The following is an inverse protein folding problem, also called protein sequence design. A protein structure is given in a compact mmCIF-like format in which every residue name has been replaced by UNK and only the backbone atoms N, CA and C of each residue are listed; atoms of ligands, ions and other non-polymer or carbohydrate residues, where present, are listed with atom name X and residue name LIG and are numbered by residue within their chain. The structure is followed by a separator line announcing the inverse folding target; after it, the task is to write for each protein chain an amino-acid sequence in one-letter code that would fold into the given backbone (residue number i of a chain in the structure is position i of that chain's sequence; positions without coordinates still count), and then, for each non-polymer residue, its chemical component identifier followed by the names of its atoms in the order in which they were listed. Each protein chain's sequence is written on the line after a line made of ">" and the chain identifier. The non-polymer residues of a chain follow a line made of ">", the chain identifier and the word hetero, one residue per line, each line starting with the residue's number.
data_IF_599085467446
#
_entry.id   IF_599085467446
#
_cell.length_a   1.000
_cell.length_b   1.000
_cell.length_c   1.000
_cell.angle_alpha   90.00
_cell.angle_beta   90.00
_cell.angle_gamma   90.00
#
_symmetry.space_group_name_H-M   'P 1'
#
loop_
_entity.id
_entity.type
_entity.pdbx_description
1 polymer ?
#
# COMPACT_ATOMS: atom_id res chain seq x y z
N UNK A 1 -0.07 13.31 -5.92
CA UNK A 1 -1.21 12.89 -6.90
C UNK A 1 -1.41 11.66 -7.30
N UNK A 2 -0.22 12.40 -8.35
CA UNK A 2 -0.06 10.98 -9.56
C UNK A 2 0.11 9.65 -9.51
N UNK A 3 1.12 8.95 -8.14
CA UNK A 3 1.30 8.17 -7.69
C UNK A 3 0.14 7.20 -6.64
N UNK A 4 -0.71 7.85 -6.36
CA UNK A 4 -1.54 7.58 -5.65
C UNK A 4 -2.80 7.41 -6.89
N UNK A 5 -2.72 8.11 -7.71
CA UNK A 5 -3.76 7.44 -9.22
C UNK A 5 -3.19 6.43 -9.69
N UNK A 6 -2.10 5.82 -10.11
CA UNK A 6 -1.14 4.86 -10.80
C UNK A 6 -1.68 3.78 -10.00
N UNK A 7 -1.36 3.25 -8.64
CA UNK A 7 -1.52 2.56 -7.72
C UNK A 7 -2.81 2.42 -8.10
N UNK A 8 -4.01 3.19 -7.57
CA UNK A 8 -5.62 2.79 -7.59
C UNK A 8 -5.72 1.99 -8.90
N UNK A 9 -5.32 2.86 -10.36
CA UNK A 9 -5.50 2.00 -11.30
C UNK A 9 -4.86 0.67 -11.84
N UNK A 10 -3.62 0.68 -11.10
CA UNK A 10 -2.89 -0.82 -10.90
C UNK A 10 -4.20 -1.77 -10.48
N UNK A 11 -3.80 -1.28 -9.34
CA UNK A 11 -4.82 -2.37 -7.95
C UNK A 11 -6.57 -2.82 -8.90
N UNK A 12 -6.54 -2.00 -9.78
CA UNK A 12 -8.11 -2.09 -10.30
C UNK A 12 -7.94 -3.35 -11.54
N UNK A 13 -6.93 -2.67 -12.18
CA UNK A 13 -6.61 -3.39 -13.65
C UNK A 13 -6.55 -4.80 -12.75
N UNK A 14 -5.35 -4.80 -11.75
CA UNK A 14 -4.88 -6.79 -11.52
C UNK A 14 -4.21 -6.48 -10.14
N UNK A 15 -5.22 -7.16 -9.14
CA UNK A 15 -5.17 -7.37 -7.89
C UNK A 15 -4.73 -9.21 -7.33
N UNK A 16 -4.71 -9.25 -6.35
CA UNK A 16 -5.20 -10.55 -5.30
C UNK A 16 -5.51 -10.04 -3.76
N UNK A 17 -6.80 -10.02 -3.37
CA UNK A 17 -6.88 -9.65 -2.48
C UNK A 17 -8.22 -10.79 -1.90
N UNK A 18 -7.93 -11.22 -1.14
CA UNK A 18 -8.59 -12.41 -0.43
C UNK A 18 -8.69 -12.40 0.93
N UNK A 19 -9.99 -11.57 1.99
CA UNK A 19 -9.59 -11.70 2.78
C UNK A 19 -10.43 -13.01 3.50
N UNK A 20 -9.71 -13.66 4.61
CA UNK A 20 -9.71 -15.61 4.94
C UNK A 20 -10.83 -15.38 5.88
N UNK A 21 -11.55 -14.65 6.43
CA UNK A 21 -12.69 -14.65 7.21
C UNK A 21 -13.72 -14.99 6.21
N UNK A 22 -14.50 -16.17 6.39
CA UNK A 22 -15.92 -16.64 6.05
C UNK A 22 -16.62 -15.55 6.68
N UNK A 23 -17.84 -15.33 5.25
CA UNK A 23 -18.91 -14.35 5.53
C UNK A 23 -20.73 -15.04 5.63
N UNK A 24 -21.36 -14.85 6.26
CA UNK A 24 -22.50 -15.56 6.79
C UNK A 24 -23.30 -16.49 5.72
N UNK A 25 -23.18 -15.78 4.44
CA UNK A 25 -23.91 -16.32 3.05
C UNK A 25 -23.05 -16.56 2.42
N UNK A 26 -21.71 -16.76 2.64
CA UNK A 26 -21.07 -17.13 1.53
C UNK A 26 -20.61 -16.54 0.98
N UNK A 27 -20.50 -14.59 1.38
CA UNK A 27 -19.71 -13.45 0.07
C UNK A 27 -18.66 -14.40 0.01
N UNK A 28 -18.25 -13.95 -1.32
CA UNK A 28 -16.52 -13.66 -2.17
C UNK A 28 -16.32 -13.03 -2.69
N UNK A 29 -17.20 -11.43 -2.61
CA UNK A 29 -16.99 -10.69 -3.79
C UNK A 29 -17.60 -10.14 -4.53
N UNK A 30 -17.56 -8.84 -5.29
CA UNK A 30 -16.47 -8.45 -5.01
C UNK A 30 -16.23 -7.14 -3.83
N UNK A 31 -15.10 -7.15 -3.66
CA UNK A 31 -15.08 -6.41 -2.65
C UNK A 31 -14.68 -4.63 -2.62
N UNK A 32 -15.67 -3.91 -2.16
CA UNK A 32 -14.90 -2.47 -1.83
C UNK A 32 -14.13 -2.00 -0.36
N UNK A 33 -12.98 -1.71 -0.89
CA UNK A 33 -11.97 -1.33 0.05
C UNK A 33 -12.01 0.03 0.31
N UNK A 34 -11.77 0.61 1.29
CA UNK A 34 -11.86 1.86 1.85
C UNK A 34 -10.22 2.08 3.22
N UNK A 35 -9.21 2.45 2.58
CA UNK A 35 -8.08 2.65 3.38
C UNK A 35 -7.89 3.82 3.80
N UNK A 36 -7.98 3.98 5.60
CA UNK A 36 -7.97 5.12 6.22
C UNK A 36 -6.91 5.07 6.99
N UNK A 37 -6.29 6.17 7.57
CA UNK A 37 -5.34 6.56 8.23
C UNK A 37 -5.36 6.99 9.56
N UNK A 38 -5.13 6.67 10.90
CA UNK A 38 -5.60 7.88 11.67
C UNK A 38 -4.66 7.02 12.97
N UNK A 39 -3.79 8.21 14.26
CA UNK A 39 -3.15 8.05 15.07
C UNK A 39 -1.91 6.80 14.85
N UNK A 40 -1.41 6.68 13.40
CA UNK A 40 -0.26 5.75 13.21
C UNK A 40 -0.75 4.24 12.92
N UNK A 41 -2.01 4.04 13.34
CA UNK A 41 -3.15 3.16 12.43
C UNK A 41 -3.60 2.98 10.82
N UNK A 42 -3.64 1.97 10.18
CA UNK A 42 -3.81 2.02 9.26
C UNK A 42 -5.69 1.18 9.40
N UNK A 43 -6.79 1.56 8.88
CA UNK A 43 -8.04 0.78 9.07
C UNK A 43 -8.05 0.38 7.36
N UNK A 44 -8.17 -0.88 7.22
CA UNK A 44 -8.73 -1.71 5.94
C UNK A 44 -10.26 -1.74 6.24
N UNK A 45 -11.02 -1.24 6.09
CA UNK A 45 -12.43 -1.18 5.82
C UNK A 45 -12.97 -1.87 4.17
N UNK A 46 -13.53 -3.32 4.68
CA UNK A 46 -14.19 -4.07 3.33
C UNK A 46 -15.55 -3.82 3.40
N UNK A 47 -16.34 -3.72 2.43
CA UNK A 47 -17.74 -3.67 2.20
C UNK A 47 -17.90 -4.78 0.80
N UNK A 48 -19.15 -4.78 0.69
CA UNK A 48 -19.48 -5.44 0.13
C UNK A 48 -19.87 -4.27 -1.04
N UNK A 49 -20.23 -5.17 -2.96
CA UNK A 49 -20.48 -3.96 -3.41
C UNK A 49 -21.88 -3.36 -3.60
N UNK A 50 -23.23 -3.75 -2.72
CA UNK A 50 -23.72 -2.80 -2.29
C UNK A 50 -23.43 -1.74 -0.79
N UNK A 51 -22.36 -1.59 -0.25
CA UNK A 51 -21.49 -0.59 0.62
C UNK A 51 -22.22 -0.87 1.77
N UNK A 52 -22.37 -2.64 1.86
CA UNK A 52 -22.84 -3.08 3.19
C UNK A 52 -21.28 -3.43 4.15
N UNK A 53 -21.17 -2.80 5.32
CA UNK A 53 -19.99 -3.53 5.88
C UNK A 53 -19.73 -4.65 6.34
N UNK A 54 -18.74 -5.48 5.71
CA UNK A 54 -18.36 -6.78 6.30
C UNK A 54 -17.51 -6.54 7.67
N UNK A 55 -16.33 -5.57 7.46
CA UNK A 55 -15.36 -5.39 8.62
C UNK A 55 -14.49 -4.68 8.58
N UNK A 56 -13.71 -3.99 9.21
CA UNK A 56 -12.62 -3.05 9.59
C UNK A 56 -11.31 -4.03 10.19
N UNK A 57 -10.28 -4.19 9.71
CA UNK A 57 -9.14 -4.39 9.83
C UNK A 57 -7.68 -3.51 10.17
N UNK A 58 -7.55 -3.69 11.63
CA UNK A 58 -6.81 -2.34 11.90
C UNK A 58 -5.42 -3.07 12.14
N UNK A 59 -4.65 -2.15 11.40
CA UNK A 59 -2.77 -2.38 11.10
C UNK A 59 -2.21 -1.24 11.94
N UNK A 60 -1.61 -1.85 12.79
CA UNK A 60 -0.84 -0.66 13.69
C UNK A 60 0.27 -0.79 12.78
N UNK A 61 0.98 0.47 12.43
CA UNK A 61 1.91 1.85 11.38
C UNK A 61 3.13 1.78 11.71
N UNK A 62 3.52 1.01 13.06
CA UNK A 62 4.54 0.80 14.07
C UNK A 62 5.86 0.87 13.47
N UNK A 63 5.27 -0.81 12.63
CA UNK A 63 6.74 -1.36 11.85
C UNK A 63 6.86 -0.76 10.20
N UNK A 64 6.11 0.56 9.86
CA UNK A 64 6.31 0.81 8.72
C UNK A 64 6.47 2.62 8.71
N UNK A 65 6.87 2.83 9.91
CA UNK A 65 7.56 4.05 10.45
C UNK A 65 8.88 4.25 9.38
N UNK A 66 9.66 3.72 9.53
CA UNK A 66 10.85 3.59 8.58
C UNK A 66 11.02 3.10 7.50
N UNK A 67 10.11 2.24 6.70
CA UNK A 67 10.25 2.37 5.40
C UNK A 67 9.39 3.33 4.96
N UNK A 68 8.49 4.39 5.49
CA UNK A 68 7.75 5.24 4.94
C UNK A 68 8.47 6.71 4.51
N UNK A 69 9.25 6.21 6.16
CA UNK A 69 10.40 7.63 6.02
C UNK A 69 11.29 7.59 4.95
N UNK A 70 12.20 6.42 4.38
CA UNK A 70 13.13 6.66 4.13
C UNK A 70 12.51 6.44 2.54
N UNK A 71 11.26 5.62 2.00
CA UNK A 71 10.94 6.58 1.02
C UNK A 71 10.69 7.78 0.44
N UNK A 72 10.33 8.52 1.43
CA UNK A 72 10.22 9.75 1.12
C UNK A 72 11.19 10.35 1.04
N UNK A 73 12.48 10.13 1.29
CA UNK A 73 13.78 10.43 1.65
C UNK A 73 14.29 10.30 0.25
N UNK A 74 13.58 9.24 -0.19
CA UNK A 74 14.23 8.64 -1.61
C UNK A 74 13.99 9.87 -2.73
N UNK A 75 12.27 10.12 -2.28
CA UNK A 75 11.13 10.59 -3.52
C UNK A 75 11.69 12.09 -3.04
N UNK A 76 12.24 12.52 -2.05
CA UNK A 76 12.67 14.09 -2.15
C UNK A 76 14.60 14.23 -3.12
N UNK A 77 15.19 13.23 -2.66
CA UNK A 77 16.60 12.85 -3.22
C UNK A 77 16.02 13.09 -4.87
N UNK A 78 15.05 12.37 -4.61
CA UNK A 78 15.07 12.21 -6.14
C UNK A 78 14.60 13.36 -7.21
N UNK A 79 13.72 14.18 -6.57
CA UNK A 79 13.17 15.28 -7.31
C UNK A 79 14.13 16.24 -7.56
N UNK A 80 14.99 16.57 -6.09
CA UNK A 80 16.54 17.27 -6.17
C UNK A 80 17.28 16.73 -7.75
N UNK A 81 17.61 15.63 -7.79
CA UNK A 81 18.31 15.24 -8.62
C UNK A 81 18.10 15.01 -10.01
N UNK A 82 16.56 14.88 -10.32
CA UNK A 82 16.51 14.74 -11.66
C UNK A 82 16.54 16.11 -12.69
N UNK A 83 17.19 17.44 -11.76
CA UNK A 83 16.99 18.55 -12.90
C UNK A 83 18.66 18.43 -12.76
N UNK A 84 20.05 17.83 -12.31
CA UNK A 84 20.96 18.03 -12.33
C UNK A 84 22.13 16.51 -12.42
N UNK A 85 21.23 15.43 -12.18
CA UNK A 85 22.44 14.07 -12.16
C UNK A 85 22.01 14.00 -13.49
N UNK A 86 23.22 12.76 -13.49
CA UNK A 86 23.29 11.79 -14.86
C UNK A 86 22.58 10.50 -14.90
N UNK A 87 22.07 10.27 -16.07
CA UNK A 87 21.03 8.77 -15.95
C UNK A 87 21.63 7.54 -15.24
N UNK A 88 22.67 7.25 -14.76
CA UNK A 88 23.08 6.50 -14.02
C UNK A 88 22.99 6.80 -12.44
N UNK A 89 22.90 7.93 -12.51
CA UNK A 89 22.42 8.28 -10.67
C UNK A 89 21.01 8.32 -10.87
N UNK A 90 20.40 8.63 -11.28
CA UNK A 90 18.83 8.54 -11.56
C UNK A 90 18.26 6.91 -11.28
N UNK A 91 19.32 6.18 -12.06
CA UNK A 91 18.95 4.79 -11.82
C UNK A 91 19.36 4.33 -10.39
N UNK A 92 20.47 4.73 -10.02
CA UNK A 92 20.77 4.17 -8.78
C UNK A 92 19.53 4.74 -7.45
N UNK A 93 19.06 5.80 -7.54
CA UNK A 93 17.83 6.68 -7.01
C UNK A 93 16.59 5.56 -7.40
N UNK A 94 16.40 5.43 -7.95
CA UNK A 94 15.03 4.50 -8.69
C UNK A 94 15.51 3.04 -7.83
N UNK A 95 16.74 2.10 -8.18
CA UNK A 95 17.03 1.32 -7.30
C UNK A 95 16.42 1.06 -6.01
N UNK A 96 17.02 2.12 -5.34
CA UNK A 96 16.70 2.26 -3.71
C UNK A 96 15.52 2.45 -3.13
N UNK A 97 14.63 3.09 -4.00
CA UNK A 97 13.24 3.10 -4.40
C UNK A 97 12.81 2.33 -4.34
N UNK A 98 12.73 1.36 -5.33
CA UNK A 98 12.28 0.03 -5.56
C UNK A 98 12.67 -1.34 -4.48
N UNK A 99 13.79 -0.92 -3.93
CA UNK A 99 14.10 -1.57 -2.64
C UNK A 99 13.27 -1.39 -1.31
N UNK A 100 13.04 -0.17 -1.07
CA UNK A 100 12.63 0.23 0.17
C UNK A 100 10.94 0.05 -0.67
N UNK A 101 10.45 -0.06 -1.03
CA UNK A 101 8.95 -0.41 -1.88
C UNK A 101 8.79 -2.06 -1.73
N UNK A 102 10.15 -2.80 -1.99
CA UNK A 102 9.89 -4.14 -2.37
C UNK A 102 9.95 -4.58 -0.30
N UNK A 103 10.66 -4.07 0.24
CA UNK A 103 10.95 -4.47 1.89
C UNK A 103 9.32 -4.46 2.51
N UNK A 104 9.17 -3.63 2.22
CA UNK A 104 7.58 -2.74 2.75
C UNK A 104 6.66 -3.42 2.43
N UNK A 105 6.15 -4.26 1.11
CA UNK A 105 5.61 -5.07 0.63
C UNK A 105 5.53 -6.27 1.36
N UNK A 106 6.36 -7.07 1.22
CA UNK A 106 6.93 -8.25 1.70
C UNK A 106 6.50 -7.94 3.40
N UNK A 107 6.84 -6.78 3.75
CA UNK A 107 6.29 -6.82 5.94
C UNK A 107 4.94 -6.66 5.42
N UNK A 108 4.45 -6.07 4.95
CA UNK A 108 2.68 -5.66 4.62
C UNK A 108 1.89 -7.14 4.54
N UNK A 109 2.36 -7.97 3.53
CA UNK A 109 2.32 -9.63 3.43
C UNK A 109 2.34 -9.67 4.71
N UNK A 110 3.37 -9.92 5.50
CA UNK A 110 3.69 -10.64 6.49
C UNK A 110 2.80 -10.38 7.74
N UNK A 111 2.46 -8.95 7.45
CA UNK A 111 0.95 -8.43 8.83
C UNK A 111 -0.06 -8.60 8.37
N UNK A 112 -0.36 -8.99 7.20
CA UNK A 112 -1.82 -9.15 6.38
C UNK A 112 -1.87 -10.83 6.66
N UNK A 113 -0.89 -11.55 6.14
CA UNK A 113 -1.11 -12.59 6.73
C UNK A 113 -2.12 -13.23 7.65
N UNK A 114 -3.17 -14.54 7.25
CA UNK A 114 -4.18 -15.10 8.54
C UNK A 114 -5.45 -14.10 8.21
N UNK A 115 -5.60 -12.83 7.70
CA UNK A 115 -6.32 -11.94 7.74
C UNK A 115 -6.88 -11.86 6.27
N UNK A 116 -6.01 -11.29 5.52
CA UNK A 116 -6.13 -11.24 3.80
C UNK A 116 -5.04 -11.43 3.38
N UNK A 117 -5.05 -12.46 2.32
CA UNK A 117 -3.91 -13.14 1.52
C UNK A 117 -3.93 -11.63 0.15
N UNK A 118 -2.50 -11.59 0.05
CA UNK A 118 -2.35 -10.79 -0.94
C UNK A 118 -1.17 -10.84 -1.74
N UNK A 119 -1.00 -10.73 -3.16
CA UNK A 119 0.12 -11.21 -3.78
C UNK A 119 1.19 -10.47 -3.44
N UNK A 120 2.12 -10.01 -3.83
CA UNK A 120 3.47 -9.19 -3.72
C UNK A 120 2.99 -7.90 -4.36
N UNK A 121 2.44 -7.74 -5.76
CA UNK A 121 2.50 -6.84 -6.66
C UNK A 121 1.16 -5.76 -6.14
N UNK A 122 -0.04 -6.35 -5.38
CA UNK A 122 -0.90 -6.04 -4.36
C UNK A 122 -0.49 -5.39 -3.38
N UNK A 123 0.59 -6.30 -2.39
CA UNK A 123 0.82 -5.30 -1.06
C UNK A 123 2.09 -4.36 -1.72
N UNK A 124 2.62 -4.41 -2.85
CA UNK A 124 3.60 -2.77 -3.00
C UNK A 124 2.58 -2.21 -3.10
N UNK A 125 1.62 -1.89 -4.12
CA UNK A 125 0.77 -1.33 -4.58
C UNK A 125 -0.35 -0.37 -3.25
N UNK A 126 -0.49 -1.39 -2.52
CA UNK A 126 -1.24 -0.95 -1.12
C UNK A 126 -0.22 -0.40 -0.39
N UNK A 127 1.35 -0.63 -0.27
CA UNK A 127 2.19 0.37 0.71
C UNK A 127 2.24 1.58 0.23
N UNK A 128 2.07 1.95 -1.27
CA UNK A 128 2.39 2.91 -1.95
C UNK A 128 0.74 3.83 -1.26
N UNK A 129 -0.38 3.32 -1.50
CA UNK A 129 -1.37 3.99 -1.31
C UNK A 129 -1.18 4.18 0.50
N UNK A 130 -0.69 3.27 1.34
CA UNK A 130 -0.34 3.54 2.84
C UNK A 130 0.28 4.80 2.93
N UNK A 131 1.55 4.82 2.11
CA UNK A 131 2.61 6.55 1.75
C UNK A 131 1.63 7.73 1.78
N UNK A 132 0.90 7.59 0.83
CA UNK A 132 0.19 8.88 0.51
C UNK A 132 -0.72 9.34 1.33
N UNK A 133 -1.59 8.19 1.95
CA UNK A 133 -2.11 8.62 3.64
C UNK A 133 -1.43 9.16 4.42
N UNK A 134 -0.37 8.82 4.79
CA UNK A 134 0.78 9.16 5.82
C UNK A 134 0.81 10.81 5.50
N UNK A 135 0.94 11.03 4.47
CA UNK A 135 1.36 12.69 3.78
C UNK A 135 0.40 13.43 4.26
N UNK A 136 -0.88 12.67 4.10
CA UNK A 136 -2.25 13.86 4.14
C UNK A 136 -2.62 13.88 5.92
N UNK A 137 -2.02 13.12 6.67
CA UNK A 137 -2.50 13.44 7.87
C UNK A 137 -1.83 14.31 8.81
#
# INVERSE_FOLDING_TARGET
>A
EQERRIAIFDLIEGNHFAPQRAYADGYAGPYKIKLQSEEGRLGIHIHREDDTHLETLVLALGRFRRPIRDYFAICDSYYQAIRQSSPAQIETVDMARRGVHNEAAELLKERLDGKIEVDFDTARRLFTLICVLHIRN
#
